data_IF_039889462153
#
_entry.id   IF_039889462153
#
_cell.length_a   1.000
_cell.length_b   1.000
_cell.length_c   1.000
_cell.angle_alpha   90.00
_cell.angle_beta   90.00
_cell.angle_gamma   90.00
#
_symmetry.space_group_name_H-M   'P 1'
#
loop_
_entity.id
_entity.type
_entity.pdbx_description
1 polymer ?
#
# COMPACT_ATOMS: atom_id res chain seq x y z
N UNK A 1 -22.67 -7.01 -14.99
CA UNK A 1 -21.60 -7.10 -14.03
C UNK A 1 -21.78 -8.48 -13.09
N UNK A 2 -20.69 -9.19 -12.87
CA UNK A 2 -21.62 -10.81 -12.17
C UNK A 2 -21.68 -10.19 -10.51
N UNK A 3 -22.49 -10.99 -9.67
CA UNK A 3 -21.79 -10.62 -8.49
C UNK A 3 -20.55 -11.24 -8.40
N UNK A 4 -19.33 -11.92 -8.80
CA UNK A 4 -17.94 -12.13 -8.31
C UNK A 4 -17.72 -10.88 -8.15
N UNK A 5 -17.73 -10.45 -10.07
CA UNK A 5 -17.13 -9.10 -9.89
C UNK A 5 -17.27 -7.75 -9.65
N UNK A 6 -18.11 -7.51 -8.83
CA UNK A 6 -18.61 -7.01 -7.78
C UNK A 6 -17.68 -7.32 -6.56
N UNK A 7 -17.82 -8.76 -6.13
CA UNK A 7 -17.28 -8.73 -4.97
C UNK A 7 -15.66 -8.88 -4.73
N UNK A 8 -15.29 -9.25 -5.95
CA UNK A 8 -13.26 -8.73 -6.23
C UNK A 8 -12.97 -7.43 -6.09
N UNK A 9 -14.27 -6.64 -6.69
CA UNK A 9 -13.75 -5.33 -6.83
C UNK A 9 -14.32 -4.16 -5.36
N UNK A 10 -15.20 -4.59 -4.80
CA UNK A 10 -15.02 -4.06 -3.42
C UNK A 10 -13.75 -4.55 -2.62
N UNK A 11 -13.24 -5.91 -3.02
CA UNK A 11 -12.11 -6.58 -1.40
C UNK A 11 -10.66 -5.62 -2.43
N UNK A 12 -10.74 -5.62 -4.29
CA UNK A 12 -9.18 -4.93 -4.34
C UNK A 12 -10.04 -3.13 -3.80
N UNK A 13 -10.45 -2.33 -3.64
CA UNK A 13 -11.18 -1.24 -2.96
C UNK A 13 -10.88 -1.26 -1.72
N UNK A 14 -10.85 -2.43 -1.33
CA UNK A 14 -10.36 -2.12 0.51
C UNK A 14 -9.28 -2.16 0.56
N UNK A 15 -8.17 -3.19 -0.34
CA UNK A 15 -6.85 -3.36 -0.15
C UNK A 15 -6.59 -1.97 -0.79
N UNK A 16 -6.91 -1.41 -1.74
CA UNK A 16 -6.23 -0.42 -2.17
C UNK A 16 -6.10 0.99 -1.01
N UNK A 17 -7.59 0.98 -0.16
CA UNK A 17 -7.38 2.04 0.45
C UNK A 17 -6.65 2.02 1.77
N UNK A 18 -6.60 0.17 2.24
CA UNK A 18 -5.97 -0.08 3.25
C UNK A 18 -4.23 0.23 2.95
N UNK A 19 -3.61 -0.05 1.86
CA UNK A 19 -2.07 0.81 1.61
C UNK A 19 -2.45 1.73 1.36
N UNK A 20 -3.05 3.02 0.93
CA UNK A 20 -3.04 4.12 0.48
C UNK A 20 -2.85 5.00 1.93
N UNK A 21 -3.67 4.31 3.17
CA UNK A 21 -3.39 5.04 4.75
C UNK A 21 -1.95 4.44 5.15
N UNK A 22 -1.92 2.82 4.92
CA UNK A 22 -0.48 2.32 5.26
C UNK A 22 0.99 3.12 4.72
N UNK A 23 0.47 3.25 3.46
CA UNK A 23 1.56 4.64 3.10
C UNK A 23 1.34 6.20 3.41
N UNK A 24 0.51 6.52 3.71
CA UNK A 24 0.51 7.60 4.56
C UNK A 24 0.65 7.73 5.64
N UNK A 25 1.01 6.89 6.23
CA UNK A 25 0.98 6.49 7.84
C UNK A 25 2.77 6.40 7.93
N UNK A 26 3.33 5.92 6.98
CA UNK A 26 4.53 5.63 6.50
C UNK A 26 5.15 6.94 6.42
N UNK A 27 4.93 7.99 5.67
CA UNK A 27 5.08 9.01 5.16
C UNK A 27 5.41 9.75 6.47
N UNK A 28 4.52 9.89 7.31
CA UNK A 28 4.43 10.77 8.79
C UNK A 28 5.64 10.23 9.42
N UNK A 29 6.30 11.30 10.30
CA UNK A 29 7.18 11.21 11.22
C UNK A 29 6.67 10.56 12.36
N UNK A 30 7.62 9.45 12.60
CA UNK A 30 7.33 8.33 14.01
C UNK A 30 5.95 7.56 13.37
N UNK A 31 5.62 7.61 11.90
CA UNK A 31 5.18 6.20 11.24
C UNK A 31 5.09 5.17 10.93
N UNK A 32 6.92 5.30 10.58
CA UNK A 32 7.43 3.82 10.44
C UNK A 32 8.78 3.64 11.08
N UNK A 33 8.80 2.49 11.21
CA UNK A 33 9.80 1.89 12.46
C UNK A 33 10.24 0.73 11.73
N UNK A 34 12.01 0.71 12.07
CA UNK A 34 12.27 -0.87 11.55
C UNK A 34 12.98 -1.66 12.36
N UNK A 35 12.86 -2.70 12.94
CA UNK A 35 13.24 -3.25 13.87
C UNK A 35 14.46 -4.79 13.06
N UNK A 36 15.63 -4.74 13.29
CA UNK A 36 16.28 -5.84 12.75
C UNK A 36 16.93 -6.66 13.89
N UNK A 37 16.45 -7.96 13.93
CA UNK A 37 16.81 -9.26 14.81
C UNK A 37 16.83 -8.64 16.05
N UNK A 38 16.19 -7.82 16.76
CA UNK A 38 16.15 -7.16 18.24
C UNK A 38 16.81 -5.99 18.56
N UNK A 39 18.04 -5.86 17.66
CA UNK A 39 18.56 -4.28 17.26
C UNK A 39 18.51 -3.45 17.30
N UNK A 40 18.57 -2.20 17.74
CA UNK A 40 17.71 -0.71 17.75
C UNK A 40 17.92 -0.40 16.74
N UNK A 41 17.01 0.65 16.63
CA UNK A 41 16.16 1.67 15.67
C UNK A 41 17.29 3.04 15.48
N UNK A 42 18.27 2.85 14.70
CA UNK A 42 18.78 4.45 14.13
C UNK A 42 17.74 4.85 12.97
N UNK A 43 17.64 6.35 13.16
CA UNK A 43 17.09 6.81 12.00
C UNK A 43 16.78 7.03 11.09
N UNK A 44 18.84 6.89 10.61
CA UNK A 44 19.44 6.31 9.84
C UNK A 44 19.24 5.56 8.65
N UNK A 45 19.18 3.83 9.63
CA UNK A 45 18.21 2.83 8.72
C UNK A 45 16.49 3.07 8.86
N UNK A 46 15.87 3.85 9.72
CA UNK A 46 14.23 4.37 9.01
C UNK A 46 14.37 4.75 8.07
N UNK A 47 15.42 5.68 7.44
CA UNK A 47 15.34 6.50 6.39
C UNK A 47 15.50 5.69 5.23
N UNK A 48 16.69 5.32 4.94
CA UNK A 48 17.34 4.36 3.73
C UNK A 48 15.94 3.34 4.06
N UNK A 49 14.97 2.21 5.04
CA UNK A 49 14.49 1.47 4.74
C UNK A 49 12.89 1.93 4.14
N UNK A 50 12.59 2.67 4.61
CA UNK A 50 11.22 3.66 4.28
C UNK A 50 10.96 3.88 2.48
N UNK A 51 12.46 3.98 1.87
CA UNK A 51 12.13 4.64 0.50
C UNK A 51 11.52 3.21 0.01
N UNK A 52 12.31 2.23 -0.22
CA UNK A 52 11.96 0.58 -0.65
C UNK A 52 10.61 0.61 -0.35
N UNK A 53 10.17 0.05 0.60
CA UNK A 53 9.04 -0.32 1.59
C UNK A 53 7.56 0.84 0.68
N UNK A 54 8.23 2.23 0.90
CA UNK A 54 7.18 3.28 -0.11
C UNK A 54 7.03 2.81 -0.79
N UNK A 55 8.36 2.77 -1.96
CA UNK A 55 8.07 2.35 -3.33
C UNK A 55 7.23 0.89 -3.91
N UNK A 56 7.59 -0.13 -2.85
CA UNK A 56 6.82 -1.50 -2.84
C UNK A 56 5.37 -0.96 -2.85
N UNK A 57 4.88 -0.54 -1.94
CA UNK A 57 3.44 -0.09 -1.44
C UNK A 57 3.03 0.35 -2.72
N UNK A 58 3.33 1.27 -3.26
CA UNK A 58 3.12 2.24 -4.35
C UNK A 58 3.05 1.38 -5.59
N UNK A 59 3.61 0.42 -5.84
CA UNK A 59 3.88 -0.32 -6.69
C UNK A 59 2.47 -1.63 -6.77
N UNK A 60 2.10 -1.95 -5.51
CA UNK A 60 1.01 -2.85 -5.34
C UNK A 60 -0.35 -1.79 -5.29
N UNK A 61 -0.41 -0.52 -5.22
CA UNK A 61 -1.51 0.17 -5.30
C UNK A 61 -1.88 0.35 -6.87
N UNK A 62 -0.46 0.56 -7.70
CA UNK A 62 -0.80 0.86 -9.35
C UNK A 62 -1.14 -0.39 -9.94
N UNK A 63 -0.86 -1.66 -9.14
CA UNK A 63 -1.40 -2.85 -9.75
C UNK A 63 -3.23 -3.13 -9.37
N UNK A 64 -3.24 -3.12 -8.06
CA UNK A 64 -4.56 -2.61 -7.70
C UNK A 64 -5.81 -2.12 -8.36
N UNK A 65 -5.04 -0.69 -8.90
CA UNK A 65 -5.53 -0.01 -9.83
C UNK A 65 -6.01 0.02 -11.29
N UNK A 66 -4.98 -0.80 -11.78
CA UNK A 66 -4.87 -1.86 -13.05
C UNK A 66 -5.45 -2.67 -13.28
N UNK A 67 -5.86 -3.60 -12.15
CA UNK A 67 -6.78 -4.49 -11.89
C UNK A 67 -8.35 -4.07 -11.78
N UNK A 68 -8.30 -2.96 -11.17
CA UNK A 68 -9.69 -2.59 -10.99
C UNK A 68 -10.18 -1.95 -12.57
N UNK A 69 -9.05 -1.22 -13.38
CA UNK A 69 -9.62 -0.90 -14.69
C UNK A 69 -10.01 -1.72 -15.91
N UNK A 70 -9.29 -2.70 -15.33
CA UNK A 70 -9.45 -4.11 -15.93
C UNK A 70 -11.01 -4.95 -16.22
N UNK A 71 -11.19 -4.57 -14.94
CA UNK A 71 -12.85 -5.15 -14.20
C UNK A 71 -13.72 -4.06 -14.51
N UNK A 72 -13.30 -2.47 -15.68
CA UNK A 72 -13.97 -2.04 -15.74
C UNK A 72 -14.74 -0.64 -14.63
N UNK A 73 -13.92 -0.54 -13.42
CA UNK A 73 -14.35 0.38 -12.63
C UNK A 73 -12.99 1.13 -13.08
N UNK A 74 -13.26 2.14 -13.84
CA UNK A 74 -12.94 3.34 -14.20
C UNK A 74 -13.35 4.33 -12.82
N UNK A 75 -12.33 4.88 -11.76
CA UNK A 75 -12.68 5.54 -10.89
C UNK A 75 -12.80 7.16 -11.04
N UNK A 76 -14.14 7.38 -11.85
CA UNK A 76 -14.76 8.75 -12.19
C UNK A 76 -15.52 8.52 -10.53
#
# INVERSE_FOLDING_TARGET
>A
MNQQQIKLAQQLFSERDRLKKLRDDAERKGGFSVAVNGSYQDDEMVNVARRPVLDLISQRIKRIEGDLQQLGWDGK
#
